data_IF_239921901392
#
_entry.id   IF_239921901392
#
_cell.length_a   1.000
_cell.length_b   1.000
_cell.length_c   1.000
_cell.angle_alpha   90.00
_cell.angle_beta   90.00
_cell.angle_gamma   90.00
#
_symmetry.space_group_name_H-M   'P 1'
#
loop_
_entity.id
_entity.type
_entity.pdbx_description
1 polymer ?
#
# COMPACT_ATOMS: atom_id res chain seq x y z
N UNK A 1 60.55 26.12 29.36
CA UNK A 1 60.10 26.79 28.16
C UNK A 1 59.97 25.57 27.54
N UNK A 2 58.58 26.33 27.34
CA UNK A 2 57.29 25.28 26.50
C UNK A 2 57.38 25.35 25.47
N UNK A 3 57.20 24.29 24.84
CA UNK A 3 56.82 23.85 23.18
C UNK A 3 55.43 23.04 23.84
N UNK A 4 54.32 23.96 22.73
CA UNK A 4 53.25 23.01 23.03
C UNK A 4 52.88 22.23 21.70
N UNK A 5 52.43 21.05 21.22
CA UNK A 5 51.92 20.59 20.42
C UNK A 5 50.82 21.09 20.05
N UNK A 6 50.85 21.30 18.06
CA UNK A 6 50.03 21.95 17.31
C UNK A 6 48.53 20.70 16.97
N UNK A 7 47.39 21.21 17.31
CA UNK A 7 46.10 20.43 17.26
C UNK A 7 46.44 20.40 15.47
N UNK A 8 46.10 18.83 14.92
CA UNK A 8 46.46 18.65 13.74
C UNK A 8 44.45 18.44 13.63
N UNK A 9 44.24 19.51 13.01
CA UNK A 9 43.01 19.72 11.86
C UNK A 9 43.19 18.27 10.83
N UNK A 10 42.08 17.02 11.18
CA UNK A 10 41.88 16.58 9.91
C UNK A 10 41.36 17.01 9.20
N UNK A 11 41.05 17.14 7.65
CA UNK A 11 40.29 16.89 6.82
C UNK A 11 38.94 16.45 6.72
N UNK A 12 38.14 17.28 7.28
CA UNK A 12 36.68 16.80 6.76
C UNK A 12 36.44 15.71 5.63
N UNK A 13 36.29 14.58 5.81
CA UNK A 13 36.23 13.79 5.08
C UNK A 13 34.93 14.55 4.09
N UNK A 14 34.98 14.86 2.79
CA UNK A 14 33.72 14.86 1.56
C UNK A 14 32.86 14.03 1.64
N UNK A 15 31.57 13.64 2.45
CA UNK A 15 30.78 12.53 2.71
C UNK A 15 30.12 12.71 1.08
N UNK A 16 30.13 11.61 0.16
CA UNK A 16 29.59 12.19 -0.96
C UNK A 16 28.33 11.20 0.13
N UNK A 17 27.11 11.67 0.14
CA UNK A 17 26.19 10.47 -0.23
C UNK A 17 26.42 10.25 -1.09
N UNK A 18 27.00 9.19 -1.46
CA UNK A 18 26.34 8.16 -2.16
C UNK A 18 24.83 7.53 -1.91
N UNK A 19 24.44 7.79 -2.25
CA UNK A 19 22.73 7.43 -2.78
C UNK A 19 22.86 5.99 -2.52
N UNK A 20 22.85 5.17 -1.39
CA UNK A 20 23.15 4.18 -1.53
C UNK A 20 21.58 3.50 -1.65
N UNK A 21 21.69 2.68 -2.81
CA UNK A 21 20.50 1.45 -3.18
C UNK A 21 20.55 1.12 -2.29
N UNK A 22 19.42 1.06 -1.25
CA UNK A 22 18.81 0.18 -0.13
C UNK A 22 18.84 -0.81 -0.44
N UNK A 23 20.27 -1.77 0.48
CA UNK A 23 21.03 -2.91 0.66
C UNK A 23 19.76 -3.85 0.10
N UNK A 24 20.22 -5.11 -0.43
CA UNK A 24 18.91 -6.51 -0.24
C UNK A 24 18.29 -6.55 1.58
N UNK A 25 17.15 -6.33 1.49
CA UNK A 25 16.15 -5.84 2.22
C UNK A 25 16.15 -8.10 2.76
N UNK A 26 16.04 -8.17 3.69
CA UNK A 26 16.59 -9.53 3.74
C UNK A 26 15.52 -9.72 5.19
N UNK A 27 13.90 -9.19 4.25
CA UNK A 27 12.72 -9.66 5.00
C UNK A 27 11.66 -9.57 4.10
N UNK A 28 11.13 -10.33 3.76
CA UNK A 28 9.43 -10.63 2.97
C UNK A 28 9.93 -9.43 1.35
N UNK A 29 10.64 -10.05 0.38
CA UNK A 29 9.94 -9.01 -0.78
C UNK A 29 8.54 -9.50 -1.38
N UNK A 30 7.30 -8.87 -0.20
CA UNK A 30 6.24 -9.41 -0.22
C UNK A 30 5.28 -8.54 -1.44
N UNK A 31 5.40 -8.61 -2.81
CA UNK A 31 4.44 -7.85 -3.36
C UNK A 31 3.09 -7.09 -2.76
N UNK A 32 3.34 -6.10 -2.76
CA UNK A 32 1.94 -5.25 -2.00
C UNK A 32 0.71 -5.44 -2.84
N UNK A 33 -0.46 -5.95 -2.89
CA UNK A 33 -1.63 -6.62 -2.86
C UNK A 33 -2.55 -5.29 -2.39
N UNK A 34 -2.90 -3.94 -3.21
CA UNK A 34 -3.73 -2.80 -2.50
C UNK A 34 -5.27 -3.21 -2.64
N UNK A 35 -5.67 -4.34 -2.44
CA UNK A 35 -7.31 -4.94 -2.78
C UNK A 35 -8.03 -4.38 -3.26
N UNK A 36 -9.07 -4.58 -3.46
CA UNK A 36 -10.09 -4.05 -4.65
C UNK A 36 -10.69 -2.37 -4.58
N UNK A 37 -10.70 -2.00 -5.17
CA UNK A 37 -11.31 -0.28 -4.68
C UNK A 37 -10.16 0.89 -4.28
N UNK A 38 -9.42 0.01 -4.25
CA UNK A 38 -8.30 0.51 -3.67
C UNK A 38 -7.08 1.18 -5.00
N UNK A 39 -7.01 2.56 -4.67
CA UNK A 39 -6.02 3.40 -5.54
C UNK A 39 -4.50 3.31 -5.69
N UNK A 40 -4.40 3.65 -4.53
CA UNK A 40 -2.24 3.83 -4.13
C UNK A 40 -2.57 2.91 -2.78
N UNK A 41 -1.54 2.25 -2.57
CA UNK A 41 -0.82 1.61 -1.61
C UNK A 41 0.08 1.41 -1.45
N UNK A 42 0.96 1.49 0.15
CA UNK A 42 2.73 1.70 -0.22
C UNK A 42 2.93 1.74 1.38
N UNK A 43 4.37 1.88 1.47
CA UNK A 43 5.25 1.76 3.38
C UNK A 43 5.31 3.11 3.52
N UNK A 44 5.07 3.43 4.44
CA UNK A 44 6.08 4.38 5.72
C UNK A 44 6.60 4.13 6.15
N UNK A 45 8.15 4.45 6.24
CA UNK A 45 9.38 4.15 6.35
C UNK A 45 10.19 4.58 7.14
N UNK A 46 10.58 4.11 8.22
CA UNK A 46 11.11 5.55 9.50
C UNK A 46 12.91 4.29 9.79
N UNK A 47 13.98 5.04 9.98
CA UNK A 47 15.01 4.76 10.67
C UNK A 47 14.92 4.98 11.76
N UNK A 48 15.62 4.08 12.39
CA UNK A 48 15.88 4.19 13.95
C UNK A 48 17.25 4.71 14.08
N UNK A 49 18.27 5.55 12.96
CA UNK A 49 19.17 5.83 13.39
C UNK A 49 20.61 5.03 13.99
N UNK A 50 20.12 3.75 14.17
CA UNK A 50 21.36 2.89 14.42
C UNK A 50 21.94 1.84 13.60
N UNK A 51 21.11 2.23 12.08
CA UNK A 51 21.59 1.20 10.47
C UNK A 51 23.43 2.07 10.49
N UNK A 52 24.12 1.09 9.79
CA UNK A 52 25.13 1.87 8.87
C UNK A 52 25.37 2.70 7.98
N UNK A 53 26.47 3.65 7.86
CA UNK A 53 26.33 4.13 7.06
C UNK A 53 25.70 5.35 7.12
N UNK A 54 24.84 5.62 5.31
CA UNK A 54 24.01 6.97 5.43
C UNK A 54 22.30 6.47 6.66
N UNK A 55 22.44 5.65 7.31
CA UNK A 55 21.45 5.18 8.47
C UNK A 55 21.27 5.56 9.91
N UNK A 56 23.15 5.52 9.89
CA UNK A 56 23.49 5.87 11.30
C UNK A 56 23.68 7.64 11.55
N UNK A 57 22.51 7.97 12.17
CA UNK A 57 22.44 9.64 12.28
C UNK A 57 21.89 9.45 14.24
N UNK A 58 22.02 10.10 14.50
CA UNK A 58 21.44 10.74 16.12
C UNK A 58 20.37 10.58 16.63
N UNK A 59 18.89 10.39 15.45
CA UNK A 59 17.57 10.70 16.18
C UNK A 59 17.15 9.26 15.29
N UNK A 60 15.82 9.06 15.64
CA UNK A 60 14.88 8.45 14.77
C UNK A 60 14.36 9.61 13.89
N UNK A 61 14.27 9.20 12.55
CA UNK A 61 13.78 9.80 11.33
C UNK A 61 12.51 9.47 10.00
N UNK A 62 11.88 10.10 10.05
CA UNK A 62 11.67 9.32 8.20
C UNK A 62 12.15 9.38 7.54
N UNK A 63 12.32 8.37 7.00
CA UNK A 63 12.98 7.64 5.18
C UNK A 63 11.97 8.38 4.53
N UNK A 64 11.05 7.87 3.83
CA UNK A 64 10.04 8.37 2.98
C UNK A 64 8.75 7.55 3.21
N UNK A 65 7.70 7.76 1.91
CA UNK A 65 6.43 7.35 1.79
C UNK A 65 6.86 6.34 0.84
N UNK A 66 6.56 5.73 0.30
CA UNK A 66 6.90 4.86 -1.07
C UNK A 66 5.32 4.23 -1.75
N UNK A 67 4.94 4.74 -2.94
CA UNK A 67 3.97 3.55 -2.92
C UNK A 67 4.78 2.38 -3.90
N UNK A 68 3.96 1.53 -3.80
CA UNK A 68 4.66 0.09 -3.58
C UNK A 68 3.77 -0.02 -5.55
N UNK A 69 4.57 0.67 -6.59
CA UNK A 69 4.31 0.44 -7.50
C UNK A 69 5.26 -0.40 -8.01
N UNK A 70 4.43 -1.27 -9.64
CA UNK A 70 5.32 -1.93 -10.16
C UNK A 70 5.69 -3.39 -9.66
N UNK A 71 6.73 -3.78 -9.80
CA UNK A 71 7.19 -4.65 -9.05
C UNK A 71 7.39 -4.88 -8.03
N UNK A 72 6.89 -3.91 -6.77
CA UNK A 72 6.53 -3.68 -5.78
C UNK A 72 5.27 -4.24 -5.24
N UNK A 73 4.36 -3.91 -5.91
CA UNK A 73 2.87 -3.99 -5.32
C UNK A 73 2.06 -3.06 -6.61
N UNK A 74 0.78 -3.40 -6.51
CA UNK A 74 -0.55 -3.07 -7.49
C UNK A 74 -1.15 -1.36 -7.35
N UNK A 75 -0.24 -0.93 -6.64
CA UNK A 75 -0.39 0.47 -6.43
C UNK A 75 -0.37 1.71 -7.98
N UNK A 76 -1.56 1.97 -7.97
CA UNK A 76 -1.50 2.83 -9.44
C UNK A 76 -0.34 3.79 -9.26
N UNK A 77 0.73 4.53 -10.46
CA UNK A 77 0.86 5.48 -9.67
C UNK A 77 0.21 6.89 -10.08
N UNK A 78 -0.16 7.57 -9.65
CA UNK A 78 -0.89 9.04 -10.19
C UNK A 78 -0.26 9.94 -9.62
N UNK A 79 -0.01 10.82 -10.92
CA UNK A 79 0.99 11.78 -10.89
C UNK A 79 0.47 13.02 -9.84
N UNK A 80 1.38 14.32 -9.48
CA UNK A 80 0.84 15.00 -9.05
C UNK A 80 0.33 16.55 -9.67
N UNK A 81 -0.52 17.24 -9.28
CA UNK A 81 -0.74 18.28 -10.21
C UNK A 81 0.61 19.47 -10.38
N UNK A 82 1.51 19.72 -9.78
CA UNK A 82 2.48 19.84 -9.60
C UNK A 82 3.84 18.93 -9.72
N UNK A 83 4.58 18.67 -10.86
CA UNK A 83 6.16 18.35 -10.40
C UNK A 83 7.86 18.96 -9.86
N UNK A 84 7.11 20.40 -9.11
CA UNK A 84 8.04 21.02 -9.16
C UNK A 84 8.88 20.54 -8.04
N UNK A 85 9.99 20.62 -7.76
CA UNK A 85 10.89 19.89 -6.58
C UNK A 85 10.51 21.06 -5.48
N UNK A 86 10.78 20.41 -4.33
CA UNK A 86 11.26 21.23 -3.18
C UNK A 86 12.18 21.93 -2.90
N UNK A 87 11.52 23.17 -1.67
CA UNK A 87 12.64 24.29 -2.21
C UNK A 87 12.87 24.80 0.15
N UNK A 88 12.12 23.70 0.74
CA UNK A 88 12.20 23.95 1.65
C UNK A 88 12.44 22.95 2.91
N UNK A 89 13.39 22.41 3.42
CA UNK A 89 13.11 21.35 4.65
C UNK A 89 12.05 20.99 5.53
N UNK A 90 11.08 19.93 5.21
CA UNK A 90 9.90 19.85 6.27
C UNK A 90 10.42 19.06 7.61
N UNK A 91 9.70 19.68 8.92
CA UNK A 91 9.92 19.73 10.08
C UNK A 91 10.37 17.85 10.41
N UNK A 92 9.81 16.85 9.80
CA UNK A 92 10.13 15.51 9.74
C UNK A 92 11.23 15.18 9.40
N UNK A 93 12.05 16.18 8.58
CA UNK A 93 13.07 15.65 7.62
C UNK A 93 14.40 16.39 8.21
N UNK A 94 14.00 17.49 9.17
CA UNK A 94 15.24 18.19 9.58
C UNK A 94 16.29 17.33 10.43
N UNK A 95 17.48 17.49 10.39
CA UNK A 95 18.62 16.71 11.47
C UNK A 95 19.72 17.88 11.87
N UNK A 96 20.06 18.05 12.98
CA UNK A 96 20.67 19.27 13.13
C UNK A 96 22.40 19.02 13.10
N UNK A 97 22.64 18.17 12.30
CA UNK A 97 23.87 17.47 12.21
C UNK A 97 24.61 16.96 10.59
N UNK A 98 23.64 17.65 9.99
CA UNK A 98 23.14 17.15 8.48
C UNK A 98 23.38 18.65 7.90
N UNK A 99 24.05 19.12 6.54
CA UNK A 99 23.68 19.87 5.89
C UNK A 99 22.76 20.15 5.23
N UNK A 100 22.48 21.50 5.21
CA UNK A 100 20.77 22.07 4.87
C UNK A 100 20.56 21.68 3.14
N UNK A 101 21.89 21.49 2.46
CA UNK A 101 21.55 21.06 0.79
C UNK A 101 21.67 19.84 0.51
N UNK A 102 22.54 18.92 2.00
CA UNK A 102 22.40 17.04 1.68
C UNK A 102 20.51 17.09 2.32
N UNK A 103 20.14 17.83 3.30
CA UNK A 103 18.52 17.36 3.55
C UNK A 103 17.64 17.97 2.27
N UNK A 104 18.02 19.35 1.93
CA UNK A 104 17.10 19.42 0.30
C UNK A 104 17.23 18.35 -0.84
N UNK A 105 18.77 18.12 -0.76
CA UNK A 105 19.00 16.93 -1.68
C UNK A 105 17.84 15.20 -1.64
N UNK A 106 18.15 14.81 -0.69
CA UNK A 106 17.58 13.97 0.29
C UNK A 106 15.80 13.78 -0.09
N UNK A 107 15.33 15.39 0.25
CA UNK A 107 13.67 15.05 0.49
C UNK A 107 13.33 15.53 -1.48
N UNK A 108 14.36 16.20 -2.49
CA UNK A 108 14.39 15.99 -3.90
C UNK A 108 14.38 14.58 -4.59
N UNK A 109 15.19 13.99 -3.62
CA UNK A 109 15.24 12.29 -3.96
C UNK A 109 13.75 11.43 -4.30
N UNK A 110 13.34 11.70 -2.54
CA UNK A 110 11.78 11.11 -2.13
C UNK A 110 10.94 11.74 -2.65
N UNK A 111 10.96 12.86 -3.61
CA UNK A 111 9.77 13.59 -4.11
C UNK A 111 9.91 12.76 -5.57
N UNK A 112 11.10 12.78 -6.41
CA UNK A 112 11.19 12.06 -7.64
C UNK A 112 11.19 11.15 -7.93
N UNK A 113 11.32 10.20 -6.45
CA UNK A 113 11.65 8.59 -7.00
C UNK A 113 10.44 8.68 -6.19
N UNK A 114 9.19 8.33 -5.34
CA UNK A 114 8.12 7.85 -5.11
C UNK A 114 7.52 9.01 -4.88
N UNK A 115 7.14 10.61 -4.40
CA UNK A 115 6.11 11.58 -4.39
C UNK A 115 5.89 11.34 -5.54
N UNK A 116 6.25 11.12 -6.84
CA UNK A 116 5.75 11.83 -8.45
C UNK A 116 4.52 10.78 -8.73
N UNK A 117 4.78 9.37 -7.87
CA UNK A 117 3.52 8.12 -7.96
C UNK A 117 2.71 8.80 -7.15
N UNK A 118 2.68 9.18 -5.71
CA UNK A 118 2.09 9.61 -4.62
C UNK A 118 0.44 10.23 -4.82
N UNK A 119 -0.04 10.37 -5.90
CA UNK A 119 -1.08 10.93 -6.06
C UNK A 119 -1.26 12.39 -5.18
N UNK A 120 -0.50 12.89 -4.32
CA UNK A 120 0.20 14.03 -3.91
C UNK A 120 -0.41 15.22 -5.22
N UNK A 121 -1.18 16.48 -4.30
CA UNK A 121 -1.13 17.49 -5.29
C UNK A 121 -0.08 18.41 -6.13
N UNK A 122 1.69 18.24 -5.27
CA UNK A 122 2.45 18.89 -4.83
C UNK A 122 3.55 18.37 -3.79
N UNK A 123 4.86 18.81 -4.25
CA UNK A 123 5.90 18.21 -2.63
C UNK A 123 5.31 18.94 -1.68
N UNK A 124 4.80 20.18 -1.26
CA UNK A 124 4.34 20.30 -0.37
C UNK A 124 2.82 19.52 0.52
N UNK A 125 2.29 19.52 -0.03
CA UNK A 125 1.52 18.41 -0.26
C UNK A 125 1.70 16.84 0.52
N UNK A 126 2.77 16.71 -0.27
CA UNK A 126 3.57 14.87 0.05
C UNK A 126 4.07 15.18 1.11
N UNK A 127 5.18 15.96 1.39
CA UNK A 127 5.86 16.05 2.78
C UNK A 127 4.97 15.75 4.14
N UNK A 128 3.86 17.19 3.55
CA UNK A 128 3.22 17.40 5.41
C UNK A 128 2.26 16.15 5.26
N UNK A 129 1.94 14.98 4.18
CA UNK A 129 1.42 13.74 4.46
C UNK A 129 2.26 12.96 5.20
N UNK A 130 3.29 13.08 5.13
CA UNK A 130 4.65 12.03 5.40
C UNK A 130 4.97 12.09 6.94
N UNK A 131 5.22 13.64 6.76
CA UNK A 131 5.05 14.21 8.53
C UNK A 131 4.25 13.85 9.44
N UNK A 132 2.62 14.15 8.89
CA UNK A 132 1.90 13.68 9.61
C UNK A 132 1.42 12.64 9.85
N UNK A 133 1.69 11.67 9.36
CA UNK A 133 1.39 10.40 9.40
C UNK A 133 2.77 9.34 10.50
N UNK A 134 3.80 10.65 10.14
CA UNK A 134 5.19 9.80 11.19
C UNK A 134 5.09 9.91 12.04
N UNK A 135 4.42 11.51 12.77
CA UNK A 135 4.65 11.67 14.25
C UNK A 135 4.43 10.72 15.29
N UNK A 136 3.34 10.40 15.46
CA UNK A 136 3.04 9.17 16.51
C UNK A 136 3.93 8.11 16.56
N UNK A 137 4.40 7.14 15.09
CA UNK A 137 4.92 6.39 15.14
C UNK A 137 6.52 6.81 15.57
N UNK A 138 6.89 7.94 14.89
CA UNK A 138 8.23 8.19 15.32
C UNK A 138 8.61 8.72 16.93
N UNK A 139 7.95 9.46 17.52
CA UNK A 139 7.38 9.60 18.81
C UNK A 139 8.17 8.02 19.36
N UNK A 140 6.96 6.67 18.88
CA UNK A 140 7.31 5.65 20.01
C UNK A 140 8.45 5.06 19.44
N UNK A 141 9.54 5.08 18.46
CA UNK A 141 10.66 4.43 18.24
C UNK A 141 11.20 5.52 19.07
N UNK A 142 11.42 6.53 19.04
CA UNK A 142 12.35 7.46 19.98
C UNK A 142 12.19 6.96 21.40
N UNK A 143 10.74 6.79 22.14
CA UNK A 143 10.73 6.03 23.63
C UNK A 143 11.32 5.09 23.40
N UNK A 144 11.57 3.83 22.65
CA UNK A 144 11.92 2.77 22.54
C UNK A 144 13.39 2.87 22.33
N UNK A 145 13.67 3.07 20.82
CA UNK A 145 15.18 3.62 21.35
C UNK A 145 15.77 3.87 22.26
N UNK A 146 15.45 4.89 22.79
CA UNK A 146 15.62 5.82 24.22
C UNK A 146 15.71 4.38 25.18
N UNK A 147 14.46 3.71 25.41
CA UNK A 147 14.91 2.44 26.44
C UNK A 147 15.83 1.12 25.95
N UNK A 148 16.99 1.61 25.25
CA UNK A 148 17.80 1.07 24.26
C UNK A 148 17.42 -0.20 23.22
N UNK A 149 16.37 -0.33 23.03
CA UNK A 149 15.51 -1.31 22.33
C UNK A 149 15.86 -1.59 20.50
N UNK A 150 16.33 -2.61 20.13
CA UNK A 150 16.72 -3.00 18.64
C UNK A 150 15.62 -2.66 18.15
N UNK A 151 16.13 -2.98 16.43
CA UNK A 151 15.27 -2.53 15.40
C UNK A 151 13.91 -3.43 15.94
N UNK A 152 14.01 -4.81 15.71
CA UNK A 152 12.74 -5.96 16.01
C UNK A 152 12.13 -5.61 17.41
N UNK A 153 12.80 -4.90 18.24
CA UNK A 153 11.81 -4.82 19.50
C UNK A 153 11.05 -3.86 19.88
N UNK A 154 11.82 -2.35 18.49
CA UNK A 154 10.87 -1.22 18.47
C UNK A 154 9.72 -1.31 17.29
N UNK A 155 9.84 -1.93 16.75
CA UNK A 155 8.62 -2.75 15.67
C UNK A 155 7.36 -3.73 16.81
N UNK A 156 8.16 -4.60 17.37
CA UNK A 156 7.18 -5.24 17.94
C UNK A 156 6.68 -4.17 19.18
N UNK A 157 6.53 -3.06 19.70
CA UNK A 157 6.19 -2.30 20.14
C UNK A 157 4.91 -1.33 19.18
N UNK A 158 5.92 -0.98 18.08
CA UNK A 158 4.78 -0.48 17.40
C UNK A 158 3.60 -1.68 16.84
N UNK A 159 3.87 -2.57 16.62
CA UNK A 159 2.83 -3.85 16.85
C UNK A 159 1.95 -3.11 18.29
N UNK A 160 2.60 -3.53 19.23
CA UNK A 160 1.61 -3.75 20.16
C UNK A 160 0.77 -2.16 20.43
N UNK A 161 1.21 -0.91 20.11
CA UNK A 161 0.78 -0.06 19.71
C UNK A 161 -0.54 0.20 18.55
N UNK A 162 -0.85 -0.99 18.15
CA UNK A 162 -1.71 -0.82 17.02
C UNK A 162 -1.42 -0.80 15.76
N UNK A 163 0.09 -0.37 15.53
CA UNK A 163 0.53 0.20 13.90
C UNK A 163 0.62 -1.12 13.12
N UNK A 164 0.58 -1.43 11.98
CA UNK A 164 0.26 -1.68 10.60
C UNK A 164 1.81 -2.33 10.33
N UNK A 165 2.60 -3.20 11.07
CA UNK A 165 3.83 -3.38 10.81
C UNK A 165 4.53 -4.30 9.68
N UNK A 166 4.55 -3.62 8.29
CA UNK A 166 4.48 -4.19 7.21
C UNK A 166 5.78 -5.29 7.14
N UNK A 167 7.17 -4.71 7.66
CA UNK A 167 8.45 -4.75 7.19
C UNK A 167 9.38 -4.27 8.06
N UNK A 168 10.76 -5.26 8.61
CA UNK A 168 11.16 -4.85 9.71
C UNK A 168 12.76 -5.16 8.61
N UNK A 169 13.47 -4.00 8.56
CA UNK A 169 14.78 -3.91 7.81
C UNK A 169 16.32 -4.14 8.95
N UNK A 170 16.43 -5.30 9.15
CA UNK A 170 17.72 -5.33 10.23
C UNK A 170 18.67 -5.06 9.40
N UNK A 171 19.27 -4.69 8.39
CA UNK A 171 20.63 -4.34 8.18
C UNK A 171 20.41 -3.02 8.27
N UNK A 172 19.53 -1.84 7.70
CA UNK A 172 19.93 -0.93 7.69
C UNK A 172 19.19 -0.20 9.17
N UNK A 173 18.22 -0.79 9.57
CA UNK A 173 17.78 -0.37 10.86
C UNK A 173 16.55 0.34 10.72
N UNK A 174 15.24 -0.16 9.80
CA UNK A 174 14.42 0.63 9.42
C UNK A 174 13.03 -0.41 9.94
N UNK A 175 12.11 0.34 10.16
CA UNK A 175 10.45 0.32 10.21
C UNK A 175 9.56 0.38 9.33
N UNK A 176 8.87 -0.39 8.29
CA UNK A 176 7.72 0.35 7.51
C UNK A 176 6.38 -0.31 7.79
N UNK A 177 5.70 1.05 7.89
CA UNK A 177 4.17 0.75 8.19
C UNK A 177 3.45 0.73 6.68
N UNK A 178 2.58 -0.10 6.68
CA UNK A 178 1.66 -0.20 5.44
C UNK A 178 0.86 0.85 5.53
N UNK A 179 0.26 1.56 4.30
CA UNK A 179 -0.30 2.86 3.84
C UNK A 179 -1.41 2.42 2.92
N UNK A 180 -2.01 3.13 2.57
CA UNK A 180 -3.03 3.30 1.40
C UNK A 180 -4.00 4.88 1.32
N UNK A 181 -4.19 5.30 0.15
CA UNK A 181 -4.48 6.26 -0.31
C UNK A 181 -6.03 5.83 -1.20
N UNK A 182 -6.93 6.86 -1.30
CA UNK A 182 -7.89 7.03 -2.54
C UNK A 182 -7.56 7.57 -3.43
N UNK A 183 -8.27 7.72 -4.73
CA UNK A 183 -7.66 8.37 -5.49
C UNK A 183 -7.87 10.39 -5.49
N UNK A 184 -7.86 10.60 -4.46
CA UNK A 184 -7.68 11.83 -3.66
C UNK A 184 -6.11 12.09 -3.27
N UNK A 185 -5.46 11.22 -3.10
CA UNK A 185 -4.11 11.15 -2.96
C UNK A 185 -3.57 11.47 -1.04
N UNK A 186 -4.94 11.18 -0.72
CA UNK A 186 -4.68 10.97 0.87
C UNK A 186 -4.53 9.87 1.73
N UNK A 187 -3.31 9.82 1.99
CA UNK A 187 -2.53 8.91 2.77
C UNK A 187 -3.08 7.93 3.97
N UNK A 188 -3.32 7.44 4.56
CA UNK A 188 -3.41 6.55 5.95
C UNK A 188 -2.69 5.54 6.04
N UNK A 189 -2.40 5.65 7.27
CA UNK A 189 -2.15 3.71 8.03
C UNK A 189 -3.23 2.89 8.26
N UNK A 190 -2.94 1.93 7.75
CA UNK A 190 -3.86 0.97 7.92
C UNK A 190 -3.38 -0.25 7.47
N UNK A 191 -3.61 -1.68 8.08
CA UNK A 191 -3.71 -3.14 7.62
C UNK A 191 -3.89 -3.21 6.27
N UNK A 192 -3.30 -3.95 5.62
CA UNK A 192 -3.49 -4.21 3.92
C UNK A 192 -4.79 -5.04 3.80
N UNK A 193 -5.33 -5.22 4.90
CA UNK A 193 -6.83 -6.35 5.09
C UNK A 193 -7.89 -5.21 4.86
N UNK A 194 -7.34 -3.75 5.40
CA UNK A 194 -8.49 -2.69 5.86
C UNK A 194 -8.43 -1.97 4.83
N UNK A 195 -7.23 -2.04 3.95
CA UNK A 195 -7.73 -0.69 2.68
C UNK A 195 -8.79 -0.98 1.85
N UNK A 196 -9.51 -1.69 1.39
CA UNK A 196 -10.64 -1.68 0.67
C UNK A 196 -11.55 -0.80 1.51
N UNK A 197 -11.80 -0.79 3.09
CA UNK A 197 -12.62 -0.08 3.47
C UNK A 197 -11.80 1.33 4.15
N UNK A 198 -10.62 1.64 4.20
CA UNK A 198 -9.68 2.78 4.92
C UNK A 198 -9.69 3.67 3.12
N UNK A 199 -9.87 3.54 1.86
CA UNK A 199 -9.26 3.84 0.98
C UNK A 199 -10.04 3.37 -0.71
N UNK A 200 -10.65 2.52 -0.54
CA UNK A 200 -11.29 2.19 -1.82
C UNK A 200 -12.83 2.72 -2.29
N UNK A 201 -13.10 3.70 -0.99
CA UNK A 201 -14.29 4.86 -1.48
C UNK A 201 -14.39 6.13 -2.27
N UNK A 202 -13.01 6.46 -2.95
CA UNK A 202 -12.38 7.63 -3.44
C UNK A 202 -12.86 8.03 -4.72
N UNK A 203 -13.60 7.40 -5.77
CA UNK A 203 -14.79 7.65 -7.18
C UNK A 203 -15.80 7.34 -6.68
N UNK A 204 -16.69 8.27 -8.21
CA UNK A 204 -17.80 7.83 -8.58
C UNK A 204 -17.68 5.71 -8.81
N UNK A 205 -18.78 5.16 -7.94
CA UNK A 205 -18.85 3.85 -8.26
C UNK A 205 -19.38 4.11 -9.72
N UNK A 206 -18.89 3.66 -11.11
CA UNK A 206 -19.54 3.44 -11.88
C UNK A 206 -21.16 2.74 -11.61
N UNK A 207 -22.19 3.50 -12.35
CA UNK A 207 -23.69 2.96 -11.76
C UNK A 207 -23.59 1.78 -11.83
N UNK A 208 -23.79 0.79 -10.25
CA UNK A 208 -24.02 -0.17 -10.02
C UNK A 208 -25.37 -0.41 -11.33
N UNK A 209 -24.94 -1.45 -11.93
CA UNK A 209 -26.37 -2.13 -12.44
C UNK A 209 -27.04 -1.93 -11.46
N UNK A 210 -28.27 -1.62 -11.61
CA UNK A 210 -29.39 -1.87 -10.70
C UNK A 210 -29.41 -3.29 -10.14
N UNK A 211 -28.63 -3.03 -8.68
CA UNK A 211 -29.33 -4.49 -7.86
C UNK A 211 -30.67 -5.28 -7.99
N UNK A 212 -30.56 -5.77 -8.78
CA UNK A 212 -31.95 -6.77 -8.78
C UNK A 212 -32.89 -7.11 -7.27
N UNK A 213 -33.99 -6.26 -7.20
CA UNK A 213 -34.72 -6.98 -5.97
C UNK A 213 -34.85 -8.20 -5.85
N UNK A 214 -35.21 -8.28 -4.52
CA UNK A 214 -34.98 -9.99 -3.96
C UNK A 214 -35.82 -10.89 -5.01
N UNK A 215 -35.84 -11.83 -5.73
CA UNK A 215 -36.77 -12.48 -6.29
C UNK A 215 -37.89 -13.29 -5.91
N UNK A 216 -39.34 -12.25 -6.55
CA UNK A 216 -40.33 -12.31 -6.08
C UNK A 216 -40.18 -14.07 -6.58
N UNK A 217 -41.23 -15.00 -5.23
CA UNK A 217 -41.22 -16.63 -5.90
C UNK A 217 -41.46 -16.46 -7.44
N UNK A 218 -40.97 -17.13 -8.32
CA UNK A 218 -40.84 -17.22 -9.63
C UNK A 218 -42.11 -18.53 -9.72
N UNK A 219 -43.47 -18.15 -10.02
CA UNK A 219 -44.32 -19.00 -11.41
C UNK A 219 -44.76 -17.97 -12.24
N UNK A 220 -44.40 -18.77 -13.44
CA UNK A 220 -44.89 -18.39 -14.79
C UNK A 220 -43.51 -18.18 -16.00
N UNK A 221 -43.25 -19.56 -16.28
CA UNK A 221 -42.07 -19.75 -16.73
C UNK A 221 -42.37 -20.54 -18.13
N UNK A 222 -42.49 -20.04 -19.38
CA UNK A 222 -42.56 -21.36 -20.68
C UNK A 222 -40.90 -21.49 -20.96
N UNK A 223 -40.63 -22.44 -21.75
CA UNK A 223 -39.58 -22.50 -22.83
C UNK A 223 -39.77 -22.68 -24.28
N UNK A 224 -39.75 -21.51 -24.87
CA UNK A 224 -39.54 -21.28 -26.61
C UNK A 224 -38.39 -22.34 -27.42
N UNK A 225 -38.93 -22.93 -28.00
CA UNK A 225 -37.97 -23.71 -28.61
C UNK A 225 -36.94 -22.84 -29.39
N UNK A 226 -35.65 -23.65 -28.95
CA UNK A 226 -34.13 -23.36 -29.10
C UNK A 226 -33.93 -22.34 -28.48
N UNK A 227 -34.85 -22.04 -27.32
CA UNK A 227 -34.36 -20.89 -26.72
C UNK A 227 -34.26 -21.16 -25.34
N UNK A 228 -32.91 -20.64 -24.70
CA UNK A 228 -33.01 -20.97 -23.25
C UNK A 228 -34.33 -20.59 -22.02
N UNK A 229 -34.60 -22.01 -21.27
CA UNK A 229 -35.64 -21.34 -20.34
C UNK A 229 -35.86 -21.02 -18.82
N UNK A 230 -36.45 -20.71 -18.05
CA UNK A 230 -36.39 -20.59 -16.59
C UNK A 230 -34.81 -21.09 -15.98
N UNK A 231 -34.15 -20.31 -15.02
CA UNK A 231 -32.95 -21.14 -14.67
C UNK A 231 -33.40 -22.47 -13.54
N UNK A 232 -33.16 -23.28 -13.41
CA UNK A 232 -32.92 -24.57 -12.99
C UNK A 232 -31.74 -25.25 -12.16
N UNK A 233 -32.04 -25.98 -11.29
CA UNK A 233 -30.95 -26.72 -10.72
C UNK A 233 -30.66 -28.04 -10.73
N UNK A 234 -32.23 -28.80 -11.23
CA UNK A 234 -32.52 -29.99 -11.45
C UNK A 234 -33.79 -30.42 -11.93
N UNK A 235 -34.02 -31.38 -12.86
CA UNK A 235 -35.23 -31.53 -13.65
C UNK A 235 -36.70 -31.04 -13.75
N UNK A 236 -36.74 -31.57 -11.87
CA UNK A 236 -38.19 -31.12 -11.10
C UNK A 236 -38.42 -30.08 -11.12
N UNK A 237 -37.39 -29.07 -11.17
CA UNK A 237 -37.57 -27.62 -11.43
C UNK A 237 -38.29 -26.68 -12.42
N UNK A 238 -38.47 -27.70 -13.23
CA UNK A 238 -38.47 -27.59 -14.79
C UNK A 238 -40.40 -28.02 -15.12
N UNK A 239 -40.88 -29.13 -14.15
CA UNK A 239 -41.83 -29.43 -14.41
C UNK A 239 -43.36 -28.49 -14.25
N UNK A 240 -44.19 -28.72 -14.73
CA UNK A 240 -45.08 -27.83 -14.47
C UNK A 240 -44.64 -26.34 -15.86
N UNK A 241 -43.64 -26.14 -16.12
CA UNK A 241 -43.81 -24.98 -16.91
C UNK A 241 -44.02 -25.15 -18.46
N UNK A 242 -44.17 -24.46 -19.34
CA UNK A 242 -45.59 -24.93 -19.89
C UNK A 242 -43.90 -25.27 -21.35
N UNK A 243 -44.32 -26.13 -22.19
CA UNK A 243 -42.86 -26.08 -23.34
C UNK A 243 -41.53 -26.73 -22.47
N UNK A 244 -41.45 -26.89 -21.05
CA UNK A 244 -40.28 -27.12 -20.65
C UNK A 244 -39.98 -28.77 -20.74
N UNK A 245 -39.16 -29.48 -20.58
CA UNK A 245 -39.02 -30.50 -20.95
C UNK A 245 -37.60 -31.22 -19.35
N UNK A 246 -36.64 -30.48 -19.09
CA UNK A 246 -36.36 -30.67 -18.85
C UNK A 246 -34.99 -29.42 -17.95
N UNK A 247 -33.71 -29.60 -17.26
CA UNK A 247 -32.56 -28.91 -16.76
C UNK A 247 -31.82 -29.32 -17.73
N UNK A 248 -31.16 -28.26 -18.73
CA UNK A 248 -29.71 -28.51 -18.68
C UNK A 248 -28.55 -28.30 -18.41
N UNK A 249 -27.77 -29.05 -18.55
CA UNK A 249 -26.39 -28.18 -18.02
C UNK A 249 -25.80 -27.31 -17.65
N UNK A 250 -26.65 -26.26 -18.44
CA UNK A 250 -26.25 -24.80 -18.41
C UNK A 250 -27.04 -24.19 -17.26
N UNK A 251 -27.68 -24.94 -16.18
CA UNK A 251 -28.35 -24.40 -15.56
C UNK A 251 -29.87 -23.27 -15.81
N UNK A 252 -30.31 -23.94 -16.95
CA UNK A 252 -31.85 -24.01 -17.76
C UNK A 252 -32.58 -24.57 -18.11
N UNK A 253 -33.88 -24.37 -18.03
CA UNK A 253 -34.80 -25.34 -18.44
C UNK A 253 -35.13 -25.02 -19.53
N UNK A 254 -34.97 -26.28 -20.75
CA UNK A 254 -35.40 -26.52 -21.88
C UNK A 254 -36.24 -27.32 -22.67
N UNK A 255 -36.86 -27.19 -23.86
CA UNK A 255 -37.65 -28.09 -25.08
C UNK A 255 -37.20 -29.12 -25.40
N UNK A 256 -35.75 -28.78 -25.23
CA UNK A 256 -34.93 -30.59 -26.11
C UNK A 256 -35.08 -31.61 -25.11
N UNK A 257 -35.47 -32.30 -25.47
CA UNK A 257 -35.57 -34.14 -25.05
C UNK A 257 -34.18 -34.45 -24.62
N UNK A 258 -33.94 -35.02 -23.88
CA UNK A 258 -32.30 -35.56 -23.82
C UNK A 258 -32.41 -37.15 -25.24
N UNK A 259 -31.63 -36.73 -25.87
CA UNK A 259 -31.40 -38.08 -26.72
C UNK A 259 -31.84 -39.47 -26.47
N UNK A 260 -33.04 -40.17 -26.98
CA UNK A 260 -33.21 -41.22 -26.62
C UNK A 260 -32.52 -42.59 -26.91
N UNK A 261 -31.38 -43.34 -25.63
CA UNK A 261 -31.12 -44.34 -25.93
C UNK A 261 -29.34 -44.43 -24.94
N UNK A 262 -29.17 -43.39 -23.55
CA UNK A 262 -28.35 -43.94 -23.26
C UNK A 262 -28.37 -44.18 -21.71
N UNK A 263 -28.42 -45.79 -21.77
CA UNK A 263 -28.39 -46.30 -20.37
C UNK A 263 -27.07 -45.28 -19.59
N UNK A 264 -27.41 -45.36 -18.76
CA UNK A 264 -25.91 -44.92 -18.01
C UNK A 264 -26.22 -46.15 -16.46
N UNK A 265 -25.87 -47.33 -16.66
CA UNK A 265 -25.78 -48.08 -16.03
C UNK A 265 -24.54 -47.73 -14.89
#
# INVERSE_FOLDING_TARGET
MSCAPRASWAPLALVLLHLGEAGPVTGGKDYMECGSGVTLCGLLTMETGRGPGAYHHKDVHVHGLWPEVGNYGSSKCIPPQSSAEPTKIFSCYQQDEVSQDDLLNFERHEWDKHGACSGAKDAEDFFTQVCSLAEAPVKLMEDSRSAGKYVKDIAEDLKKAGYPVWQVDEVDRQVSLSVCAGADGRWVIAEVSDFPSRCGGGGPSPPSPPSPTPPSPSPAGTCVPGKHGPRCHEDSDCEGLDGCVRCAHGRFCTDIRPPSGELVV
#
